data_IF_208732532923
#
_entry.id   IF_208732532923
#
_cell.length_a   1.000
_cell.length_b   1.000
_cell.length_c   1.000
_cell.angle_alpha   90.00
_cell.angle_beta   90.00
_cell.angle_gamma   90.00
#
_symmetry.space_group_name_H-M   'P 1'
#
loop_
_entity.id
_entity.type
_entity.pdbx_description
1 polymer ?
#
# COMPACT_ATOMS: atom_id res chain seq x y z
N UNK A 1 23.74 11.78 -17.34
CA UNK A 1 22.76 11.56 -16.83
C UNK A 1 21.76 11.80 -17.15
N UNK A 2 21.06 12.77 -17.79
CA UNK A 2 19.78 13.42 -17.90
C UNK A 2 19.04 12.09 -18.79
N UNK A 3 19.68 11.82 -20.33
CA UNK A 3 18.78 10.70 -20.93
C UNK A 3 18.56 9.53 -20.03
N UNK A 4 19.20 9.54 -19.12
CA UNK A 4 18.79 7.84 -18.70
C UNK A 4 17.93 8.15 -17.58
N UNK A 5 17.91 9.21 -16.63
CA UNK A 5 16.78 9.55 -15.52
C UNK A 5 15.68 9.26 -16.31
N UNK A 6 15.23 10.08 -17.56
CA UNK A 6 13.96 10.69 -18.16
C UNK A 6 13.68 9.09 -18.98
N UNK A 7 14.56 8.37 -19.09
CA UNK A 7 14.28 6.98 -19.71
C UNK A 7 14.04 5.54 -18.89
N UNK A 8 15.11 5.18 -18.84
CA UNK A 8 15.06 3.59 -18.29
C UNK A 8 14.79 4.08 -16.57
N UNK A 9 15.14 4.91 -15.91
CA UNK A 9 15.33 5.01 -14.65
C UNK A 9 13.71 5.39 -14.34
N UNK A 10 13.11 6.30 -15.29
CA UNK A 10 11.82 6.70 -14.78
C UNK A 10 10.47 5.34 -15.18
N UNK A 11 11.11 5.14 -16.46
CA UNK A 11 10.46 3.49 -16.71
C UNK A 11 10.34 1.93 -15.56
N UNK A 12 11.50 2.49 -15.06
CA UNK A 12 12.33 1.27 -13.98
C UNK A 12 11.09 1.04 -12.50
N UNK A 13 11.06 2.55 -11.96
CA UNK A 13 9.96 3.50 -11.01
C UNK A 13 8.44 3.37 -11.01
N UNK A 14 8.34 3.70 -12.51
CA UNK A 14 6.79 4.03 -12.72
C UNK A 14 5.56 2.76 -12.94
N UNK A 15 6.65 2.34 -14.34
CA UNK A 15 5.32 0.99 -15.00
C UNK A 15 4.78 0.15 -13.87
N UNK A 16 5.34 -0.33 -12.81
CA UNK A 16 5.74 -1.49 -11.92
C UNK A 16 4.53 -0.86 -10.55
N UNK A 17 4.15 0.68 -10.65
CA UNK A 17 3.13 0.90 -9.56
C UNK A 17 2.02 -0.18 -9.52
N UNK A 18 0.92 -0.01 -10.64
CA UNK A 18 0.33 -0.65 -10.74
C UNK A 18 -0.02 -1.99 -10.13
N UNK A 19 1.04 -2.71 -11.14
CA UNK A 19 1.70 -4.23 -11.25
C UNK A 19 1.66 -4.83 -10.31
N UNK A 20 2.46 -4.18 -8.71
CA UNK A 20 2.82 -4.72 -7.80
C UNK A 20 2.05 -3.90 -6.56
N UNK A 21 1.23 -2.29 -6.76
CA UNK A 21 0.43 -2.09 -5.86
C UNK A 21 -0.72 -1.94 -6.10
N UNK A 22 -1.39 -2.64 -7.00
CA UNK A 22 -2.89 -2.91 -7.43
C UNK A 22 -4.12 -3.42 -6.09
N UNK A 23 -2.97 -4.52 -5.59
CA UNK A 23 -3.34 -5.30 -5.05
C UNK A 23 -2.84 -4.20 -3.64
N UNK A 24 -3.77 -3.23 -2.73
CA UNK A 24 -2.94 -2.88 -1.72
C UNK A 24 -2.44 -3.29 -0.68
N UNK A 25 -2.82 -4.59 -0.30
CA UNK A 25 -2.53 -5.74 0.95
C UNK A 25 -1.05 -5.49 1.03
N UNK A 26 -0.59 -5.94 -0.39
CA UNK A 26 1.12 -6.61 -1.11
C UNK A 26 1.62 -5.00 -0.83
N UNK A 27 1.55 -3.94 -1.08
CA UNK A 27 2.06 -2.57 -0.69
C UNK A 27 0.83 -1.13 0.02
N UNK A 28 0.51 -1.51 1.00
CA UNK A 28 0.05 -0.20 1.88
C UNK A 28 0.16 0.98 1.44
N UNK A 29 0.35 1.92 1.12
CA UNK A 29 0.70 3.38 0.63
C UNK A 29 0.65 4.46 2.02
N UNK A 30 -0.31 3.47 3.23
CA UNK A 30 -0.38 4.18 4.70
C UNK A 30 -0.68 2.94 5.67
N UNK A 31 -0.50 3.25 7.19
CA UNK A 31 -0.84 2.49 7.78
C UNK A 31 -2.14 3.63 9.29
N UNK A 32 -3.01 3.26 9.40
CA UNK A 32 -3.50 3.87 10.47
C UNK A 32 -4.04 3.62 12.02
N UNK A 33 -3.30 2.32 12.15
CA UNK A 33 -3.09 1.89 13.35
C UNK A 33 -1.10 1.53 13.42
N UNK A 34 -1.11 1.65 14.61
CA UNK A 34 0.30 1.23 15.08
C UNK A 34 0.47 -0.24 15.28
N UNK A 35 0.96 -0.94 15.68
CA UNK A 35 1.59 -2.08 16.22
C UNK A 35 1.30 -2.14 17.71
N UNK A 36 0.00 -2.96 18.28
CA UNK A 36 -0.28 -2.58 19.53
C UNK A 36 0.74 -3.18 20.60
N UNK A 37 0.80 -2.81 21.97
CA UNK A 37 1.79 -3.39 23.08
C UNK A 37 0.65 -4.05 23.42
N UNK A 38 1.03 -5.20 24.85
CA UNK A 38 0.67 -5.97 25.29
C UNK A 38 -0.43 -5.76 26.37
N UNK A 39 -0.16 -4.59 26.68
CA UNK A 39 -0.89 -3.72 27.59
C UNK A 39 -2.11 -3.16 27.08
N UNK A 40 -2.21 -3.57 25.56
CA UNK A 40 -3.19 -2.72 24.89
C UNK A 40 -4.77 -3.27 24.84
N UNK A 41 -5.68 -2.61 25.11
CA UNK A 41 -7.01 -3.62 25.25
C UNK A 41 -7.21 -4.30 23.46
N UNK A 42 -7.02 -3.69 22.41
CA UNK A 42 -6.25 -4.13 21.25
C UNK A 42 -5.59 -5.12 20.49
N UNK A 43 -4.41 -5.51 21.78
CA UNK A 43 -3.58 -6.74 21.77
C UNK A 43 -4.34 -8.13 21.42
N UNK A 44 -5.60 -8.19 22.45
CA UNK A 44 -6.07 -9.63 22.47
C UNK A 44 -6.97 -9.49 20.89
N UNK A 45 -7.38 -8.66 20.02
CA UNK A 45 -7.84 -8.41 18.75
C UNK A 45 -6.94 -8.74 17.80
N UNK A 46 -5.65 -8.34 17.86
CA UNK A 46 -4.32 -9.28 17.50
C UNK A 46 -3.92 -10.34 17.29
N UNK A 47 -3.75 -11.15 18.70
CA UNK A 47 -3.75 -12.04 18.62
C UNK A 47 -5.04 -12.89 17.94
N UNK A 48 -5.95 -12.62 18.35
CA UNK A 48 -7.20 -13.58 18.13
C UNK A 48 -7.28 -13.62 16.20
N UNK A 49 -7.09 -12.67 15.87
CA UNK A 49 -7.00 -12.62 14.07
C UNK A 49 -5.91 -11.34 13.68
N UNK A 50 -4.64 -11.94 13.31
CA UNK A 50 -3.88 -10.90 12.86
C UNK A 50 -4.31 -10.38 11.69
N UNK A 51 -4.44 -10.76 10.51
CA UNK A 51 -5.29 -10.51 9.28
C UNK A 51 -6.14 -9.86 9.49
N UNK A 52 -7.24 -9.75 9.75
CA UNK A 52 -8.22 -8.88 10.40
C UNK A 52 -7.81 -7.36 10.65
N UNK A 53 -6.90 -8.03 11.80
CA UNK A 53 -5.82 -7.20 12.57
C UNK A 53 -5.83 -5.84 11.60
N UNK A 54 -4.66 -6.22 10.60
CA UNK A 54 -3.99 -6.09 9.40
C UNK A 54 -4.93 -4.88 8.13
N UNK A 55 -5.48 -6.11 7.65
CA UNK A 55 -6.97 -5.24 6.94
C UNK A 55 -7.31 -4.39 7.64
N UNK A 56 -7.35 -3.90 8.67
CA UNK A 56 -8.31 -2.69 9.84
C UNK A 56 -7.15 -1.46 9.66
N UNK A 57 -5.44 -2.17 9.40
CA UNK A 57 -4.91 -1.23 9.22
C UNK A 57 -4.30 -0.54 8.59
N UNK A 58 -4.78 -1.01 7.39
CA UNK A 58 -4.70 -0.36 6.07
C UNK A 58 -5.51 0.21 5.94
N UNK A 59 -5.64 1.44 4.26
CA UNK A 59 -6.37 2.40 4.14
C UNK A 59 -7.53 1.82 4.26
N UNK A 60 -9.10 2.87 4.24
CA UNK A 60 -10.16 2.17 4.10
C UNK A 60 -10.43 2.06 2.38
N UNK A 61 -11.28 1.47 2.23
CA UNK A 61 -12.05 0.95 0.70
C UNK A 61 -12.14 2.37 0.15
N UNK A 62 -12.48 3.00 -0.07
CA UNK A 62 -12.66 4.32 -0.33
C UNK A 62 -10.87 5.17 -0.79
N UNK A 63 -10.02 5.12 0.51
CA UNK A 63 -8.84 5.45 0.10
C UNK A 63 -8.36 4.02 -0.99
N UNK A 64 -8.15 2.94 -0.51
CA UNK A 64 -7.59 1.67 -1.40
C UNK A 64 -8.16 2.19 -3.05
N UNK A 65 -9.48 2.39 -3.04
CA UNK A 65 -9.95 2.56 -4.64
C UNK A 65 -9.52 4.00 -5.47
N UNK A 66 -9.25 5.30 -4.56
CA UNK A 66 -8.41 6.32 -5.06
C UNK A 66 -7.26 6.13 -5.09
N UNK A 67 -6.38 5.50 -4.31
CA UNK A 67 -5.15 4.78 -4.73
C UNK A 67 -4.50 4.08 -5.93
N UNK A 68 -5.28 3.32 -6.18
CA UNK A 68 -5.50 2.24 -6.89
C UNK A 68 -5.64 2.97 -8.68
N UNK A 69 -6.95 4.12 -8.28
CA UNK A 69 -7.15 4.58 -9.69
C UNK A 69 -5.79 5.73 -10.22
N UNK A 70 -5.14 6.39 -8.67
CA UNK A 70 -4.30 6.85 -9.49
C UNK A 70 -2.82 6.36 -10.11
N UNK A 71 -2.42 4.85 -9.01
CA UNK A 71 -1.42 4.02 -10.04
C UNK A 71 -1.82 3.41 -11.13
N UNK A 72 -2.73 3.11 -11.70
CA UNK A 72 -3.60 2.53 -12.67
C UNK A 72 -3.29 3.87 -13.92
N UNK A 73 -3.72 4.91 -13.76
CA UNK A 73 -3.29 6.34 -14.32
C UNK A 73 -1.84 6.49 -14.67
N UNK A 74 -0.98 6.14 -13.36
CA UNK A 74 0.62 6.62 -13.56
C UNK A 74 1.26 5.11 -14.52
N UNK A 75 0.67 3.97 -14.70
CA UNK A 75 1.12 2.99 -15.36
C UNK A 75 0.80 2.50 -16.37
N UNK A 76 -0.33 3.74 -16.82
CA UNK A 76 -1.21 2.69 -18.49
C UNK A 76 0.10 4.06 -19.36
N UNK A 77 0.40 3.08 -20.59
CA UNK A 77 1.21 3.45 -21.81
C UNK A 77 -0.15 4.07 -22.76
#
# INVERSE_FOLDING_TARGET
TIVWLASAQHAALNFGQYPYGGYVPNRPPLMRRLIPDESDPEFANFLEDPQKYFFSSIPSLLQTTKFMAVVDTLSTH
#
